data_IF_645630378360
#
_entry.id   IF_645630378360
#
_cell.length_a   1.000
_cell.length_b   1.000
_cell.length_c   1.000
_cell.angle_alpha   90.00
_cell.angle_beta   90.00
_cell.angle_gamma   90.00
#
_symmetry.space_group_name_H-M   'P 1'
#
loop_
_entity.id
_entity.type
_entity.pdbx_description
1 polymer ?
#
# COMPACT_ATOMS: atom_id res chain seq x y z
N UNK A 1 4.68 6.56 -21.66
CA UNK A 1 4.41 6.34 -20.48
C UNK A 1 4.29 5.46 -19.92
N UNK A 2 4.23 4.34 -18.86
CA UNK A 2 3.76 3.38 -18.36
C UNK A 2 2.50 3.07 -17.46
N UNK A 3 1.75 2.15 -17.60
CA UNK A 3 0.38 1.21 -16.75
C UNK A 3 0.76 0.13 -16.23
N UNK A 4 0.60 -0.15 -14.69
CA UNK A 4 1.12 -1.35 -13.79
C UNK A 4 -0.29 -1.57 -13.03
N UNK A 5 -1.07 -2.52 -13.15
CA UNK A 5 -1.75 -2.95 -12.35
C UNK A 5 -1.23 -4.76 -11.36
N UNK A 6 -0.63 -4.44 -10.43
CA UNK A 6 -0.13 -5.53 -10.15
C UNK A 6 -0.95 -6.45 -9.03
N UNK A 7 -1.50 -5.51 -8.45
CA UNK A 7 -2.33 -5.96 -7.09
C UNK A 7 -2.82 -5.25 -6.98
N UNK A 8 -4.33 -5.87 -5.85
CA UNK A 8 -5.48 -5.58 -5.11
C UNK A 8 -4.61 -6.01 -4.19
N UNK A 9 -4.83 -4.22 -3.42
CA UNK A 9 -4.07 -4.53 -2.26
C UNK A 9 -4.54 -3.18 -1.54
N UNK A 10 -4.91 -3.38 0.21
CA UNK A 10 -5.91 -2.69 0.54
C UNK A 10 -5.17 -1.87 1.11
N UNK A 11 -3.66 -1.35 0.92
CA UNK A 11 -2.99 -0.32 1.31
C UNK A 11 -2.04 -0.13 -0.10
N UNK A 12 -1.70 1.26 -0.26
CA UNK A 12 -0.90 1.97 -0.34
C UNK A 12 0.62 2.43 0.19
N UNK A 13 2.04 1.69 0.04
CA UNK A 13 2.88 1.83 0.60
C UNK A 13 4.18 2.56 -0.18
N UNK A 14 3.07 3.29 -0.78
CA UNK A 14 4.38 4.38 -1.48
C UNK A 14 4.71 5.74 -0.90
N UNK A 15 5.66 6.05 -1.61
CA UNK A 15 5.82 7.61 -1.26
C UNK A 15 7.16 8.84 -2.13
N UNK A 16 7.32 9.44 -2.06
CA UNK A 16 8.05 10.45 -2.47
C UNK A 16 9.20 11.16 -1.70
N UNK A 17 10.56 10.67 -1.80
CA UNK A 17 11.10 11.91 -1.09
C UNK A 17 11.29 13.16 -1.87
N UNK A 18 11.80 13.97 -0.30
CA UNK A 18 12.13 15.56 -0.96
C UNK A 18 13.04 16.01 -2.23
N UNK A 19 13.52 14.60 -2.46
CA UNK A 19 13.69 14.84 -4.04
C UNK A 19 13.18 14.31 -5.07
N UNK A 20 12.22 13.96 -5.00
CA UNK A 20 11.22 13.56 -5.55
C UNK A 20 11.52 11.95 -6.36
N UNK A 21 12.14 11.24 -5.29
CA UNK A 21 12.57 9.30 -5.92
C UNK A 21 11.52 8.95 -4.87
N UNK A 22 11.10 8.07 -5.85
CA UNK A 22 9.88 7.23 -5.65
C UNK A 22 10.42 5.79 -4.58
N UNK A 23 9.54 5.98 -3.27
CA UNK A 23 10.25 5.31 -2.45
C UNK A 23 8.96 3.80 -2.08
N UNK A 24 9.46 2.91 -1.48
CA UNK A 24 7.83 1.86 -0.94
C UNK A 24 8.56 1.49 0.41
N UNK A 25 7.88 1.44 1.29
CA UNK A 25 8.11 1.12 2.81
C UNK A 25 7.09 -0.34 3.36
N UNK A 26 8.10 -0.72 3.97
CA UNK A 26 7.53 -2.19 4.57
C UNK A 26 6.61 -1.38 6.06
N UNK A 27 5.02 -1.16 5.83
CA UNK A 27 4.40 -0.90 7.16
C UNK A 27 5.12 -1.81 8.53
N UNK A 28 4.88 -3.30 8.24
CA UNK A 28 5.19 -4.53 8.85
C UNK A 28 6.34 -5.22 8.39
N UNK A 29 7.11 -6.49 9.04
CA UNK A 29 8.41 -6.87 9.05
C UNK A 29 7.73 -7.95 7.08
N UNK A 30 8.78 -7.76 6.30
CA UNK A 30 8.54 -8.19 4.96
C UNK A 30 7.35 -8.16 4.05
N UNK A 31 6.59 -6.85 4.39
CA UNK A 31 5.37 -6.59 3.55
C UNK A 31 5.45 -6.19 2.38
N UNK A 32 6.51 -5.73 1.76
CA UNK A 32 6.71 -5.95 0.21
C UNK A 32 6.66 -7.32 -0.90
N UNK A 33 7.76 -8.39 0.38
CA UNK A 33 7.79 -9.49 -0.15
C UNK A 33 6.25 -10.30 -0.26
N UNK A 34 5.78 -10.34 1.13
CA UNK A 34 4.48 -11.23 1.73
C UNK A 34 3.16 -10.43 0.40
N UNK A 35 3.20 -9.18 0.21
CA UNK A 35 2.68 -8.81 -0.88
C UNK A 35 2.33 -9.16 -2.50
N UNK A 36 4.12 -9.14 -2.70
CA UNK A 36 4.57 -9.02 -4.36
C UNK A 36 5.25 -10.36 -4.94
N UNK A 37 5.51 -11.39 -3.80
CA UNK A 37 6.69 -12.47 -4.64
C UNK A 37 5.55 -13.19 -5.00
N UNK A 38 5.99 -14.02 -6.05
CA UNK A 38 5.19 -14.92 -7.00
C UNK A 38 3.80 -14.22 -7.23
N UNK A 39 3.53 -13.06 -7.51
CA UNK A 39 2.67 -12.49 -8.22
C UNK A 39 3.10 -11.90 -9.58
N UNK A 40 2.49 -12.14 -10.78
CA UNK A 40 2.80 -12.18 -11.90
C UNK A 40 1.91 -10.96 -12.74
N UNK A 41 2.73 -10.04 -13.32
CA UNK A 41 1.74 -9.20 -14.07
C UNK A 41 1.77 -8.55 -15.67
N UNK A 42 1.48 -7.59 -16.22
CA UNK A 42 1.96 -7.03 -17.28
C UNK A 42 2.41 -5.76 -17.06
N UNK A 43 3.29 -4.97 -17.37
CA UNK A 43 4.15 -3.67 -18.01
C UNK A 43 3.55 -3.15 -19.23
N UNK A 44 2.61 -2.21 -19.34
CA UNK A 44 2.42 -1.64 -20.21
C UNK A 44 3.00 -0.46 -20.97
N UNK A 45 3.75 -0.08 -22.27
CA UNK A 45 4.19 1.27 -22.50
C UNK A 45 2.74 2.01 -23.33
N UNK A 46 2.68 2.98 -23.29
CA UNK A 46 1.39 4.06 -23.86
C UNK A 46 2.55 4.89 -25.08
N UNK A 47 1.68 4.78 -25.60
CA UNK A 47 2.12 5.80 -26.64
C UNK A 47 1.58 7.25 -26.14
N UNK A 48 2.70 8.28 -26.68
CA UNK A 48 2.54 9.34 -25.72
C UNK A 48 1.25 9.94 -26.71
N UNK A 49 0.82 11.05 -25.55
CA UNK A 49 -0.87 11.69 -25.75
C UNK A 49 -0.98 12.73 -25.06
N UNK A 50 -2.50 12.98 -24.92
CA UNK A 50 -2.71 14.55 -24.16
C UNK A 50 -3.51 13.55 -23.11
N UNK A 51 -2.23 13.89 -21.98
CA UNK A 51 -2.38 13.35 -20.72
C UNK A 51 -2.28 14.35 -19.24
N UNK A 52 -3.10 14.38 -18.44
CA UNK A 52 -3.06 15.26 -17.68
C UNK A 52 -2.59 14.73 -16.34
N UNK A 53 -1.76 15.48 -16.04
CA UNK A 53 -1.08 15.19 -14.22
C UNK A 53 -2.04 15.72 -13.69
N UNK A 54 -2.15 14.36 -12.56
CA UNK A 54 -2.56 14.57 -11.16
C UNK A 54 -1.63 15.23 -9.75
N UNK A 55 -2.16 15.60 -8.99
CA UNK A 55 -1.34 15.73 -7.53
C UNK A 55 -0.34 14.70 -7.20
N UNK A 56 -0.30 13.48 -7.69
CA UNK A 56 0.39 12.64 -6.99
C UNK A 56 1.52 12.41 -8.64
N UNK A 57 2.68 12.97 -8.01
CA UNK A 57 3.63 12.73 -9.02
C UNK A 57 3.99 11.63 -9.75
N UNK A 58 4.11 11.60 -10.94
CA UNK A 58 4.06 10.50 -12.17
C UNK A 58 2.91 10.01 -12.15
N UNK A 59 1.68 10.01 -11.44
CA UNK A 59 0.39 9.94 -12.02
C UNK A 59 -0.14 10.79 -13.30
N UNK A 60 -0.75 10.30 -14.15
CA UNK A 60 -1.65 10.94 -15.47
C UNK A 60 -2.75 10.02 -15.55
N UNK A 61 -4.15 11.20 -15.58
CA UNK A 61 -5.12 10.30 -16.71
C UNK A 61 -5.32 10.97 -18.17
N UNK A 62 -6.21 10.22 -18.50
CA UNK A 62 -6.73 11.04 -20.01
C UNK A 62 -7.96 10.36 -19.99
N UNK A 63 -8.72 11.33 -20.79
CA UNK A 63 -10.36 11.63 -20.86
C UNK A 63 -10.60 10.19 -22.04
N UNK A 64 -9.58 9.90 -23.08
CA UNK A 64 -9.67 9.06 -24.01
C UNK A 64 -9.07 7.87 -23.99
N UNK A 65 -9.16 7.05 -24.92
CA UNK A 65 -8.99 5.08 -24.85
C UNK A 65 -7.09 5.18 -24.60
N UNK A 66 -6.48 5.00 -23.89
CA UNK A 66 -4.76 5.05 -24.02
C UNK A 66 -4.53 3.92 -25.13
N UNK A 67 -3.43 4.78 -26.55
CA UNK A 67 -2.53 3.43 -26.89
C UNK A 67 -1.58 2.50 -26.52
N UNK A 68 -1.29 1.26 -26.53
CA UNK A 68 -0.31 0.44 -26.36
C UNK A 68 0.48 0.27 -26.83
N UNK A 69 1.59 0.26 -26.99
CA UNK A 69 2.58 0.43 -27.79
C UNK A 69 3.49 -0.72 -27.50
N UNK A 70 3.69 -1.29 -26.48
CA UNK A 70 4.69 -2.37 -26.28
C UNK A 70 3.93 -3.29 -24.92
N UNK A 71 4.25 -3.91 -25.00
CA UNK A 71 3.70 -5.05 -23.06
C UNK A 71 5.12 -5.52 -23.01
N UNK A 72 5.51 -5.57 -21.75
CA UNK A 72 6.52 -6.47 -21.05
C UNK A 72 5.66 -7.83 -19.90
N UNK A 73 5.91 -8.99 -19.46
CA UNK A 73 5.47 -9.72 -18.72
C UNK A 73 6.22 -9.77 -17.86
N UNK A 74 5.61 -9.30 -16.52
CA UNK A 74 6.44 -9.51 -15.24
C UNK A 74 6.66 -10.48 -14.30
N UNK A 75 7.07 -11.84 -14.49
CA UNK A 75 6.91 -13.00 -13.98
C UNK A 75 6.77 -12.85 -12.26
N UNK A 76 7.80 -12.38 -12.11
CA UNK A 76 7.63 -11.80 -10.08
C UNK A 76 7.98 -10.42 -9.64
N UNK A 77 6.47 -10.11 -9.46
CA UNK A 77 6.81 -8.61 -9.24
C UNK A 77 7.72 -8.35 -8.03
N UNK A 78 7.66 -8.65 -7.32
CA UNK A 78 9.01 -8.67 -5.83
C UNK A 78 9.86 -8.61 -6.26
N UNK A 79 10.77 -9.66 -7.35
CA UNK A 79 11.48 -9.59 -8.00
C UNK A 79 11.80 -8.31 -9.23
N UNK A 80 11.15 -7.83 -9.62
CA UNK A 80 10.95 -7.07 -10.48
C UNK A 80 11.62 -5.77 -9.50
N UNK A 81 10.86 -5.61 -8.66
CA UNK A 81 10.93 -4.32 -7.50
C UNK A 81 12.40 -4.19 -7.05
N UNK A 82 13.09 -5.73 -6.20
CA UNK A 82 14.61 -5.50 -6.05
C UNK A 82 15.07 -5.12 -7.53
N UNK A 83 15.15 -5.70 -8.61
CA UNK A 83 15.74 -5.20 -10.06
C UNK A 83 15.67 -3.42 -10.17
N UNK A 84 14.75 -3.03 -9.69
CA UNK A 84 14.27 -1.54 -10.17
C UNK A 84 15.14 -0.93 -8.60
N UNK A 85 15.31 -1.45 -7.44
CA UNK A 85 16.52 -1.26 -6.78
C UNK A 85 17.50 -0.83 -6.82
N UNK A 86 18.22 -1.97 -7.51
CA UNK A 86 19.52 -1.97 -7.70
C UNK A 86 19.94 -1.32 -9.12
N UNK A 87 18.91 -0.90 -9.30
CA UNK A 87 19.14 -0.29 -10.82
C UNK A 87 19.07 1.65 -10.02
N UNK A 88 19.20 1.65 -9.23
CA UNK A 88 18.53 3.21 -8.62
C UNK A 88 17.10 3.73 -8.76
N UNK A 89 16.56 3.10 -9.46
CA UNK A 89 15.41 4.06 -9.66
C UNK A 89 14.16 4.17 -8.85
N UNK A 90 14.07 3.13 -8.19
CA UNK A 90 13.45 3.35 -6.98
C UNK A 90 14.48 3.12 -5.47
N UNK A 91 13.49 3.52 -4.09
CA UNK A 91 14.28 2.44 -2.66
C UNK A 91 13.05 1.95 -2.37
N UNK A 92 13.65 0.51 -1.63
CA UNK A 92 13.04 -0.43 -0.81
C UNK A 92 13.30 -0.01 0.60
N UNK A 93 12.27 0.48 1.50
CA UNK A 93 12.83 0.65 3.04
C UNK A 93 12.52 -0.91 3.41
N UNK A 94 13.12 -1.50 4.09
CA UNK A 94 12.99 -2.43 5.35
C UNK A 94 11.78 -1.72 6.19
N UNK A 95 11.43 -3.04 6.98
CA UNK A 95 10.81 -2.69 8.22
C UNK A 95 11.87 -2.00 9.62
N UNK A 96 13.24 -2.50 9.12
CA UNK A 96 14.24 -2.17 10.34
C UNK A 96 14.77 -1.01 10.60
N UNK A 97 14.89 -0.48 8.58
CA UNK A 97 15.07 1.18 8.32
C UNK A 97 13.96 1.84 9.13
N UNK A 98 13.00 1.54 9.40
CA UNK A 98 11.93 2.27 9.59
C UNK A 98 11.69 2.23 11.60
N UNK A 99 12.53 1.27 11.87
CA UNK A 99 12.59 0.77 13.11
C UNK A 99 13.44 1.71 13.93
N UNK A 100 14.48 2.19 13.17
CA UNK A 100 15.61 2.21 13.37
C UNK A 100 16.08 3.31 13.91
N UNK A 101 14.60 4.71 14.31
CA UNK A 101 14.65 5.73 14.85
C UNK A 101 13.86 5.91 15.69
N UNK A 102 13.69 5.42 16.57
CA UNK A 102 12.52 5.33 17.75
C UNK A 102 11.25 6.49 17.61
N UNK A 103 11.70 7.61 17.15
CA UNK A 103 10.94 8.94 17.10
C UNK A 103 9.79 8.49 16.36
N UNK A 104 11.01 8.50 15.46
CA UNK A 104 9.64 8.47 13.14
C UNK A 104 9.22 7.56 13.59
N UNK A 105 9.78 6.14 13.98
CA UNK A 105 9.18 4.85 14.44
C UNK A 105 7.67 5.06 15.32
N UNK A 106 7.45 5.49 16.45
CA UNK A 106 6.47 5.65 17.15
C UNK A 106 5.54 6.48 16.24
N UNK A 107 5.98 7.61 16.07
CA UNK A 107 5.03 8.95 14.62
C UNK A 107 4.17 8.19 13.76
N UNK A 108 4.99 7.37 13.19
CA UNK A 108 4.82 6.13 12.01
C UNK A 108 3.32 5.26 12.25
N UNK A 109 3.66 4.16 13.40
CA UNK A 109 3.31 3.76 13.66
C UNK A 109 2.08 4.26 14.48
N UNK A 110 1.89 5.11 15.43
CA UNK A 110 0.66 6.29 15.64
C UNK A 110 -0.52 6.74 14.43
N UNK A 111 0.41 6.59 13.34
CA UNK A 111 -0.58 7.65 11.99
C UNK A 111 -0.97 6.15 10.91
N UNK A 112 -0.41 5.16 11.38
CA UNK A 112 -0.75 3.79 10.64
C UNK A 112 -1.75 3.19 11.61
N UNK A 113 -2.16 3.19 12.92
CA UNK A 113 -3.02 3.04 13.89
C UNK A 113 -4.44 3.86 13.57
N UNK A 114 -4.09 5.31 13.64
CA UNK A 114 -4.83 6.02 13.14
C UNK A 114 -5.55 5.70 11.91
N UNK A 115 -4.91 5.63 10.29
CA UNK A 115 -5.85 5.46 9.40
C UNK A 115 -6.29 4.22 9.30
N UNK A 116 -5.51 2.78 9.76
CA UNK A 116 -6.48 2.01 9.97
C UNK A 116 -7.54 1.15 10.69
N UNK A 117 -7.61 2.19 11.65
CA UNK A 117 -9.04 2.38 12.51
C UNK A 117 -9.72 3.26 11.89
N UNK A 118 -9.64 4.01 11.40
CA UNK A 118 -10.21 4.78 10.42
C UNK A 118 -10.96 4.37 8.91
N UNK A 119 -10.13 3.33 9.01
CA UNK A 119 -10.67 2.32 7.46
C UNK A 119 -11.76 1.51 8.05
N UNK A 120 -11.04 0.90 8.98
CA UNK A 120 -12.23 -0.37 9.48
C UNK A 120 -13.05 -0.03 9.52
N UNK A 121 -13.29 1.57 10.69
CA UNK A 121 -14.52 1.95 11.13
C UNK A 121 -15.82 2.44 9.66
N UNK A 122 -14.98 3.04 8.85
CA UNK A 122 -15.65 3.57 7.75
C UNK A 122 -15.83 2.15 7.11
N UNK A 123 -15.39 1.70 6.70
CA UNK A 123 -16.17 0.30 5.89
C UNK A 123 -16.80 -0.81 6.44
N UNK A 124 -17.15 -0.56 7.71
CA UNK A 124 -17.46 -1.45 8.41
C UNK A 124 -16.41 -3.01 8.03
N UNK A 125 -15.56 -3.08 8.27
CA UNK A 125 -14.80 -4.59 7.84
C UNK A 125 -14.91 -5.48 9.18
N UNK A 126 -15.30 -5.20 10.09
CA UNK A 126 -15.65 -6.00 11.17
C UNK A 126 -16.89 -6.96 11.09
N UNK A 127 -17.64 -6.37 10.62
CA UNK A 127 -18.87 -6.98 10.73
C UNK A 127 -19.10 -8.25 8.97
N UNK A 128 -17.53 -8.11 8.82
CA UNK A 128 -17.48 -9.54 7.55
C UNK A 128 -16.38 -9.71 7.86
N UNK A 129 -16.02 -10.67 9.29
CA UNK A 129 -14.55 -11.08 9.75
C UNK A 129 -14.18 -12.20 8.85
N UNK A 130 -14.52 -12.68 7.79
CA UNK A 130 -14.21 -13.36 6.77
C UNK A 130 -13.58 -13.18 5.40
N UNK A 131 -13.83 -11.91 5.46
CA UNK A 131 -13.65 -11.33 4.40
C UNK A 131 -11.56 -10.92 4.10
N UNK A 132 -11.67 -10.69 2.53
CA UNK A 132 -9.92 -11.33 2.63
C UNK A 132 -9.57 -10.08 3.53
N UNK A 133 -10.32 -8.72 3.64
CA UNK A 133 -9.91 -7.30 3.48
C UNK A 133 -9.96 -7.46 5.33
N UNK A 134 -10.66 -7.96 6.02
CA UNK A 134 -10.96 -8.14 7.45
C UNK A 134 -9.64 -9.29 7.92
N UNK A 135 -9.67 -10.13 6.96
CA UNK A 135 -8.32 -11.41 6.98
C UNK A 135 -6.57 -10.53 7.01
N UNK A 136 -6.67 -9.64 5.76
CA UNK A 136 -5.64 -9.17 5.91
C UNK A 136 -5.11 -8.38 6.78
N UNK A 137 -6.16 -7.03 7.55
CA UNK A 137 -5.75 -6.48 8.63
C UNK A 137 -5.49 -7.16 9.65
N UNK A 138 -6.42 -8.16 9.89
CA UNK A 138 -6.55 -8.88 11.80
C UNK A 138 -4.79 -9.75 11.47
N UNK A 139 -3.92 -10.34 10.54
CA UNK A 139 -3.05 -10.90 10.43
C UNK A 139 -2.09 -9.86 10.25
N UNK A 140 -1.85 -8.97 9.35
CA UNK A 140 -0.82 -7.90 9.27
C UNK A 140 -0.75 -6.78 10.70
N UNK A 141 -2.05 -6.41 11.20
CA UNK A 141 -2.30 -5.31 12.00
C UNK A 141 -2.79 -6.31 13.32
N UNK A 142 -2.62 -6.98 13.97
CA UNK A 142 -3.22 -7.47 14.77
C UNK A 142 -3.50 -7.37 16.24
N UNK A 143 -2.54 -6.18 16.90
CA UNK A 143 -2.80 -5.07 17.62
C UNK A 143 -3.97 -3.81 17.23
N UNK A 144 -3.98 -3.32 16.22
CA UNK A 144 -4.62 -2.48 15.65
C UNK A 144 -6.15 -2.96 15.56
N UNK A 145 -6.09 -4.11 14.88
CA UNK A 145 -7.53 -4.92 15.12
C UNK A 145 -8.13 -4.97 16.10
N UNK A 146 -7.34 -5.46 17.33
CA UNK A 146 -7.87 -5.65 18.86
C UNK A 146 -8.75 -4.74 19.38
N UNK A 147 -7.57 -3.51 19.33
CA UNK A 147 -7.96 -2.21 19.95
C UNK A 147 -9.19 -1.87 19.17
N UNK A 148 -9.14 -1.74 17.96
CA UNK A 148 -10.50 -1.12 17.24
C UNK A 148 -11.41 -1.92 17.76
N UNK A 149 -11.46 -3.40 17.76
CA UNK A 149 -12.73 -4.38 18.41
C UNK A 149 -13.34 -4.17 19.71
N UNK A 150 -12.46 -3.78 20.37
CA UNK A 150 -12.69 -3.26 21.87
C UNK A 150 -12.95 -2.22 21.93
N UNK A 151 -12.82 -0.93 20.66
CA UNK A 151 -13.20 0.07 21.30
C UNK A 151 -15.10 0.28 20.87
N UNK A 152 -14.91 -0.10 19.61
CA UNK A 152 -16.50 -0.74 19.20
C UNK A 152 -17.13 -1.38 19.93
N UNK A 153 -16.96 -2.52 20.71
CA UNK A 153 -17.54 -3.10 22.16
C UNK A 153 -18.30 -1.95 23.11
N UNK A 154 -17.44 -1.24 23.20
CA UNK A 154 -17.30 -0.21 24.80
C UNK A 154 -17.99 0.85 24.13
N UNK A 155 -18.59 1.35 23.04
CA UNK A 155 -18.74 2.07 22.22
C UNK A 155 -20.72 1.68 22.17
N UNK A 156 -20.64 -0.06 21.69
CA UNK A 156 -22.25 -0.71 21.74
C UNK A 156 -22.51 -1.35 22.69
N UNK A 157 -22.09 -0.77 24.11
CA UNK A 157 -22.64 -1.15 25.44
C UNK A 157 -23.29 0.14 26.28
N UNK A 158 -24.72 -0.39 26.07
CA UNK A 158 -25.69 0.44 26.35
C UNK A 158 -25.29 1.21 27.79
N UNK A 159 -25.08 2.29 27.77
CA UNK A 159 -25.32 3.29 28.92
C UNK A 159 -26.71 3.20 29.93
N UNK A 160 -26.35 1.88 30.78
CA UNK A 160 -27.49 1.83 31.87
C UNK A 160 -27.26 2.96 32.81
N UNK A 161 -28.13 4.02 32.78
CA UNK A 161 -28.43 4.48 34.07
C UNK A 161 -29.51 4.57 34.75
#
# INVERSE_FOLDING_TARGET
MALFYLIRNYEYAYGYTRQGKLYFDDPFPNALKKLYAGKSGWLYTCEDGDYEKTEIPNEFVSAQPVRIVGAEYIPDAYVAFLREQEAGNILLLDYAHFASDPEKFAKKRAWLEKAISEEIRKKAIWKAPDSDCARYYRENYPEIWKNILKSLQTEEAPHVY
#
